data_IF_083144471878
#
_entry.id   IF_083144471878
#
_cell.length_a   1.000
_cell.length_b   1.000
_cell.length_c   1.000
_cell.angle_alpha   90.00
_cell.angle_beta   90.00
_cell.angle_gamma   90.00
#
_symmetry.space_group_name_H-M   'P 1'
#
loop_
_entity.id
_entity.type
_entity.pdbx_description
1 polymer ?
#
# COMPACT_ATOMS: atom_id res chain seq x y z
N UNK A 1 47.48 -11.53 34.27
CA UNK A 1 48.96 -12.26 33.66
C UNK A 1 47.96 -12.19 31.98
N UNK A 2 48.37 -11.77 31.75
CA UNK A 2 48.58 -11.17 30.24
C UNK A 2 49.40 -12.49 29.53
N UNK A 3 48.41 -12.59 28.09
CA UNK A 3 48.99 -13.18 27.41
C UNK A 3 48.73 -13.06 25.86
N UNK A 4 49.64 -11.98 24.98
CA UNK A 4 49.64 -11.74 23.65
C UNK A 4 50.18 -12.71 22.80
N UNK A 5 49.51 -12.91 21.84
CA UNK A 5 49.70 -13.70 20.56
C UNK A 5 49.95 -12.52 19.28
N UNK A 6 51.17 -12.47 18.37
CA UNK A 6 51.39 -11.82 17.89
C UNK A 6 50.46 -11.75 16.17
N UNK A 7 50.76 -11.24 15.33
CA UNK A 7 50.58 -10.85 14.44
C UNK A 7 51.90 -12.22 12.92
N UNK A 8 51.21 -12.29 11.64
CA UNK A 8 52.25 -12.72 10.88
C UNK A 8 51.56 -12.24 9.53
N UNK A 9 52.16 -11.09 8.71
CA UNK A 9 52.19 -10.69 8.05
C UNK A 9 52.17 -12.07 6.21
N UNK A 10 51.85 -11.97 5.32
CA UNK A 10 52.30 -12.46 4.02
C UNK A 10 51.91 -11.34 3.18
N UNK A 11 52.90 -10.77 2.13
CA UNK A 11 52.40 -9.65 0.98
C UNK A 11 53.29 -10.64 0.08
N UNK A 12 52.51 -10.97 -0.83
CA UNK A 12 52.66 -10.88 -2.53
C UNK A 12 51.67 -10.71 -3.19
N UNK A 13 52.26 -9.78 -4.60
CA UNK A 13 51.62 -9.13 -5.89
C UNK A 13 51.50 -9.44 -6.63
N UNK A 14 50.80 -8.91 -7.83
CA UNK A 14 50.52 -9.19 -9.52
C UNK A 14 50.14 -10.26 -9.73
N UNK A 15 49.45 -10.14 -10.44
CA UNK A 15 48.86 -10.11 -12.16
C UNK A 15 48.10 -9.07 -12.30
N UNK A 16 48.10 -8.20 -13.72
CA UNK A 16 47.71 -7.11 -14.36
C UNK A 16 47.39 -8.29 -15.61
N UNK A 17 46.47 -7.11 -16.62
CA UNK A 17 46.51 -7.19 -17.61
C UNK A 17 45.82 -8.43 -18.99
N UNK A 18 44.97 -8.90 -19.41
CA UNK A 18 44.47 -7.92 -20.69
C UNK A 18 43.33 -8.15 -21.22
N UNK A 19 42.42 -7.57 -22.20
CA UNK A 19 41.87 -7.58 -23.19
C UNK A 19 40.50 -6.80 -23.24
N UNK A 20 41.08 -5.83 -23.63
CA UNK A 20 40.48 -4.73 -25.13
C UNK A 20 38.78 -5.10 -25.66
N UNK A 21 38.27 -3.80 -25.84
CA UNK A 21 38.06 -3.59 -27.34
C UNK A 21 37.04 -3.78 -28.32
N UNK A 22 35.47 -3.14 -28.06
CA UNK A 22 34.73 -2.59 -28.86
C UNK A 22 33.76 -1.50 -29.20
N UNK A 23 34.48 -0.04 -29.95
CA UNK A 23 34.02 0.56 -30.17
C UNK A 23 33.33 0.49 -31.24
N UNK A 24 32.66 2.03 -31.86
CA UNK A 24 32.20 2.24 -33.04
C UNK A 24 30.69 1.68 -32.99
N UNK A 25 29.63 2.94 -33.41
CA UNK A 25 29.81 4.27 -33.70
C UNK A 25 28.57 5.04 -33.55
N UNK A 26 28.70 6.60 -33.63
CA UNK A 26 27.26 7.38 -33.49
C UNK A 26 26.77 7.55 -35.28
N UNK A 27 25.97 7.53 -35.50
CA UNK A 27 25.02 8.28 -36.62
C UNK A 27 23.57 8.30 -36.13
N UNK A 28 23.89 9.87 -36.22
CA UNK A 28 22.42 10.76 -37.09
C UNK A 28 21.61 10.49 -37.49
N UNK A 29 20.36 10.91 -37.20
CA UNK A 29 19.20 11.57 -37.20
C UNK A 29 18.70 11.35 -38.48
N UNK A 30 17.25 10.77 -39.06
CA UNK A 30 16.61 10.38 -39.85
C UNK A 30 14.88 10.49 -39.32
N UNK A 31 14.48 12.00 -39.62
CA UNK A 31 13.15 12.14 -39.83
C UNK A 31 13.03 11.48 -41.34
N UNK A 32 11.78 10.23 -41.27
CA UNK A 32 10.73 10.28 -42.24
C UNK A 32 9.57 9.11 -42.39
N UNK A 33 8.46 9.92 -42.43
CA UNK A 33 6.83 9.71 -42.31
C UNK A 33 6.64 8.20 -42.02
N UNK A 34 5.36 8.37 -41.61
CA UNK A 34 4.06 7.96 -41.68
C UNK A 34 4.00 7.01 -43.12
N UNK A 35 4.26 5.73 -43.30
CA UNK A 35 3.27 4.68 -44.16
C UNK A 35 2.78 3.88 -43.83
N UNK A 36 1.21 3.75 -44.17
CA UNK A 36 0.17 3.00 -43.69
C UNK A 36 0.26 1.68 -44.33
N UNK A 37 0.72 0.58 -43.61
CA UNK A 37 0.79 -0.48 -44.16
C UNK A 37 -0.17 -1.79 -43.27
N UNK A 38 -1.48 -1.72 -43.38
CA UNK A 38 -1.86 -2.53 -43.13
C UNK A 38 -1.56 -4.51 -43.05
N UNK A 39 -1.15 -4.80 -42.05
CA UNK A 39 -1.03 -6.08 -42.16
C UNK A 39 -2.49 -6.77 -42.19
N UNK A 40 -2.41 -8.08 -43.31
CA UNK A 40 -3.89 -8.67 -43.16
C UNK A 40 -4.08 -9.53 -41.78
N UNK A 41 -5.03 -9.91 -41.37
CA UNK A 41 -5.31 -10.96 -40.24
C UNK A 41 -4.66 -12.14 -40.70
N UNK A 42 -4.14 -12.75 -41.75
CA UNK A 42 -3.87 -13.12 -41.84
C UNK A 42 -1.85 -13.69 -41.78
N UNK A 43 -1.36 -12.40 -41.95
CA UNK A 43 -0.06 -12.30 -41.94
C UNK A 43 0.31 -12.05 -39.79
N UNK A 44 -0.56 -11.62 -39.67
CA UNK A 44 -0.90 -11.36 -37.78
C UNK A 44 -0.88 -12.86 -37.30
N UNK A 45 -1.66 -13.53 -37.56
CA UNK A 45 -1.33 -14.96 -37.74
C UNK A 45 -0.27 -15.75 -37.52
N UNK A 46 0.05 -15.78 -38.55
CA UNK A 46 1.49 -16.01 -39.32
C UNK A 46 2.67 -15.40 -38.54
N UNK A 47 2.31 -14.45 -38.06
CA UNK A 47 3.74 -13.63 -37.07
C UNK A 47 3.38 -14.17 -35.48
N UNK A 48 2.22 -14.36 -35.20
CA UNK A 48 2.00 -14.47 -33.88
C UNK A 48 1.88 -16.57 -33.72
N UNK A 49 2.58 -17.19 -34.78
CA UNK A 49 2.72 -18.67 -35.00
C UNK A 49 4.17 -18.61 -35.28
N UNK A 50 4.66 -18.05 -35.41
CA UNK A 50 6.42 -17.97 -35.81
C UNK A 50 6.94 -17.65 -34.37
N UNK A 51 6.31 -16.87 -33.59
CA UNK A 51 6.93 -16.01 -32.19
C UNK A 51 6.76 -17.32 -31.64
N UNK A 52 5.22 -17.66 -31.42
CA UNK A 52 4.59 -18.61 -30.06
C UNK A 52 5.03 -20.02 -30.36
N UNK A 53 4.68 -20.70 -31.35
CA UNK A 53 4.67 -21.98 -31.71
C UNK A 53 3.29 -22.09 -32.20
N UNK A 54 3.26 -23.80 -32.36
CA UNK A 54 1.91 -23.87 -32.54
C UNK A 54 2.18 -25.24 -31.37
N UNK A 55 1.84 -25.44 -30.23
CA UNK A 55 1.86 -26.06 -29.09
C UNK A 55 1.02 -27.16 -29.53
N UNK A 56 1.51 -28.52 -29.45
CA UNK A 56 0.25 -29.37 -29.89
C UNK A 56 -0.62 -29.50 -28.80
N UNK A 57 -1.87 -30.05 -28.61
CA UNK A 57 -2.98 -29.86 -28.29
C UNK A 57 -2.59 -30.74 -26.79
N UNK A 58 -1.85 -31.71 -27.05
CA UNK A 58 -1.47 -32.73 -26.07
C UNK A 58 -0.98 -31.84 -24.88
N UNK A 59 0.40 -31.42 -25.40
CA UNK A 59 1.43 -30.32 -24.69
C UNK A 59 0.83 -29.47 -24.02
N UNK A 60 -0.51 -28.74 -24.65
CA UNK A 60 -1.57 -27.79 -23.92
C UNK A 60 -2.55 -28.49 -22.70
N UNK A 61 -2.69 -29.71 -22.53
CA UNK A 61 -3.53 -30.24 -21.99
C UNK A 61 -2.33 -30.33 -20.93
N UNK A 62 -1.37 -31.14 -20.99
CA UNK A 62 -0.37 -31.67 -19.93
C UNK A 62 -0.10 -30.28 -19.19
N UNK A 63 0.40 -29.07 -19.70
CA UNK A 63 0.99 -27.99 -19.30
C UNK A 63 -0.80 -27.25 -18.43
N UNK A 64 -1.69 -27.67 -18.55
CA UNK A 64 -2.63 -26.95 -17.63
C UNK A 64 -3.35 -28.13 -16.43
N UNK A 65 -2.46 -29.44 -16.42
CA UNK A 65 -2.68 -30.24 -15.37
C UNK A 65 -2.11 -29.83 -14.50
N UNK A 66 -0.47 -29.92 -15.14
CA UNK A 66 0.54 -29.46 -14.27
C UNK A 66 0.43 -28.30 -13.06
N UNK A 67 -0.37 -27.16 -14.18
CA UNK A 67 -0.31 -25.57 -13.28
C UNK A 67 -1.72 -26.35 -12.32
N UNK A 68 -2.51 -27.15 -12.29
CA UNK A 68 -3.98 -26.65 -10.96
C UNK A 68 -3.44 -28.44 -10.31
N UNK A 69 -2.07 -29.08 -10.60
CA UNK A 69 -1.48 -30.18 -9.70
C UNK A 69 -2.26 -31.14 -9.71
N UNK A 70 -2.84 -31.79 -10.92
CA UNK A 70 -3.29 -32.58 -11.00
C UNK A 70 -2.21 -33.75 -12.09
N UNK A 71 -1.79 -34.91 -11.01
CA UNK A 71 -1.35 -36.40 -11.94
C UNK A 71 -1.46 -36.47 -12.90
N UNK A 72 -0.70 -36.45 -13.76
CA UNK A 72 -0.47 -36.90 -15.33
C UNK A 72 -1.22 -38.64 -15.74
N UNK A 73 -1.24 -39.51 -14.69
CA UNK A 73 -1.19 -40.66 -14.34
C UNK A 73 -2.97 -41.57 -13.97
N UNK A 74 -3.78 -40.31 -13.45
CA UNK A 74 -5.09 -40.78 -13.32
C UNK A 74 -6.22 -40.18 -14.44
N UNK A 75 -5.81 -41.14 -15.08
CA UNK A 75 -6.67 -41.71 -16.06
C UNK A 75 -7.26 -43.13 -15.53
N UNK A 76 -7.66 -42.74 -14.29
CA UNK A 76 -8.04 -44.36 -13.66
C UNK A 76 -9.91 -43.97 -13.49
N UNK A 77 -10.53 -44.98 -13.88
CA UNK A 77 -11.95 -45.23 -14.49
C UNK A 77 -12.30 -44.02 -13.48
N UNK A 78 -12.30 -44.08 -11.98
CA UNK A 78 -12.98 -43.90 -10.40
C UNK A 78 -13.18 -42.29 -10.98
N UNK A 79 -12.09 -41.59 -11.76
CA UNK A 79 -12.55 -39.85 -11.82
C UNK A 79 -13.73 -39.65 -13.26
N UNK A 80 -13.42 -40.82 -13.80
CA UNK A 80 -14.65 -40.58 -14.92
C UNK A 80 -16.26 -40.89 -14.21
N UNK A 81 -16.34 -42.42 -13.34
CA UNK A 81 -17.04 -42.44 -12.68
C UNK A 81 -17.77 -41.98 -11.90
N UNK A 82 -16.98 -40.64 -10.74
CA UNK A 82 -17.33 -39.71 -10.31
C UNK A 82 -17.70 -38.23 -10.67
N UNK A 83 -17.15 -38.01 -12.22
CA UNK A 83 -18.04 -37.37 -12.54
C UNK A 83 -19.10 -37.73 -13.61
N UNK A 84 -19.25 -38.78 -14.20
CA UNK A 84 -20.74 -39.18 -14.29
C UNK A 84 -21.60 -39.37 -13.39
N UNK A 85 -21.52 -39.76 -12.12
CA UNK A 85 -22.45 -39.53 -11.32
C UNK A 85 -22.97 -38.04 -10.52
N UNK A 86 -21.80 -37.14 -10.48
CA UNK A 86 -21.81 -35.79 -10.37
C UNK A 86 -22.75 -35.11 -12.03
N UNK A 87 -22.17 -35.50 -12.68
CA UNK A 87 -22.99 -34.63 -13.44
C UNK A 87 -23.69 -35.21 -14.99
N UNK A 88 -23.74 -36.53 -14.57
CA UNK A 88 -25.01 -37.28 -15.49
C UNK A 88 -24.09 -37.84 -17.27
N UNK A 89 -24.58 -38.49 -17.66
CA UNK A 89 -23.66 -38.73 -19.11
C UNK A 89 -24.42 -37.67 -20.20
N UNK A 90 -23.24 -37.66 -21.25
CA UNK A 90 -23.21 -36.50 -21.91
C UNK A 90 -24.19 -36.19 -22.86
N UNK A 91 -24.93 -35.65 -23.27
CA UNK A 91 -26.51 -35.75 -24.36
C UNK A 91 -25.94 -36.64 -25.31
N UNK A 92 -26.50 -37.01 -25.35
CA UNK A 92 -27.16 -38.58 -26.64
C UNK A 92 -27.38 -37.88 -28.20
N UNK A 93 -28.11 -36.96 -28.08
CA UNK A 93 -28.53 -36.43 -29.13
C UNK A 93 -28.46 -34.85 -29.41
N UNK A 94 -28.40 -34.39 -30.68
CA UNK A 94 -28.24 -32.61 -31.13
C UNK A 94 -29.64 -31.92 -30.32
N UNK A 95 -30.10 -32.52 -30.11
CA UNK A 95 -31.70 -31.98 -29.36
C UNK A 95 -31.38 -31.37 -28.32
N UNK A 96 -31.35 -32.73 -27.48
CA UNK A 96 -30.42 -32.27 -25.82
C UNK A 96 -29.83 -31.70 -25.69
N UNK A 97 -28.62 -31.55 -26.70
CA UNK A 97 -27.59 -30.32 -26.81
C UNK A 97 -27.76 -29.00 -27.04
N UNK A 98 -28.86 -29.08 -27.70
CA UNK A 98 -29.91 -27.61 -28.14
C UNK A 98 -30.77 -26.98 -27.01
N UNK A 99 -30.95 -28.14 -26.33
CA UNK A 99 -31.73 -27.75 -25.01
C UNK A 99 -30.91 -27.16 -23.82
N UNK A 100 -30.44 -27.69 -23.44
CA UNK A 100 -29.18 -27.95 -22.47
C UNK A 100 -28.28 -26.52 -22.56
N UNK A 101 -27.88 -25.81 -23.87
CA UNK A 101 -27.71 -24.82 -24.64
C UNK A 101 -28.76 -23.44 -24.09
N UNK A 102 -29.97 -23.80 -24.65
CA UNK A 102 -31.13 -22.94 -24.38
C UNK A 102 -31.46 -22.69 -22.90
N UNK A 103 -31.40 -23.41 -21.64
CA UNK A 103 -31.88 -23.67 -20.30
C UNK A 103 -30.34 -22.75 -19.76
N UNK A 104 -29.39 -22.48 -20.02
CA UNK A 104 -28.22 -21.95 -20.01
C UNK A 104 -28.12 -20.68 -20.48
N UNK A 105 -28.41 -20.10 -21.95
CA UNK A 105 -28.65 -18.80 -22.25
C UNK A 105 -29.48 -18.47 -21.75
N UNK A 106 -31.02 -18.86 -20.99
CA UNK A 106 -31.87 -18.35 -19.83
C UNK A 106 -31.61 -17.88 -18.52
N UNK A 107 -31.21 -18.94 -18.15
CA UNK A 107 -30.10 -18.94 -16.79
C UNK A 107 -29.18 -17.59 -16.83
N UNK A 108 -28.83 -16.99 -18.15
CA UNK A 108 -27.88 -15.73 -18.55
C UNK A 108 -28.72 -14.86 -18.84
N UNK A 109 -30.25 -15.31 -19.19
CA UNK A 109 -31.06 -14.21 -19.73
C UNK A 109 -30.14 -12.99 -21.47
N UNK A 110 -29.83 -14.77 -22.05
CA UNK A 110 -29.25 -14.19 -23.22
C UNK A 110 -30.51 -15.07 -23.98
N UNK A 111 -31.31 -13.69 -24.99
CA UNK A 111 -31.94 -14.13 -26.00
C UNK A 111 -31.65 -14.81 -27.22
N UNK A 112 -31.88 -16.00 -27.94
CA UNK A 112 -31.25 -16.35 -29.20
C UNK A 112 -31.36 -15.40 -29.93
N UNK A 113 -30.19 -15.55 -31.24
CA UNK A 113 -30.02 -14.59 -31.83
C UNK A 113 -30.52 -15.39 -33.19
N UNK A 114 -31.79 -14.86 -33.69
CA UNK A 114 -32.38 -14.75 -34.75
C UNK A 114 -33.65 -13.49 -35.22
N UNK A 115 -33.10 -12.26 -34.52
CA UNK A 115 -33.80 -11.15 -35.05
C UNK A 115 -33.52 -9.92 -34.53
N UNK A 116 -33.36 -8.72 -35.46
CA UNK A 116 -33.43 -7.29 -35.50
C UNK A 116 -33.22 -6.93 -33.96
N UNK A 117 -32.57 -6.70 -33.22
CA UNK A 117 -32.50 -5.64 -32.09
C UNK A 117 -33.52 -5.23 -30.80
N UNK A 118 -33.48 -5.86 -29.82
CA UNK A 118 -34.01 -5.20 -28.74
C UNK A 118 -33.03 -4.84 -27.89
N UNK A 119 -33.32 -3.39 -27.42
CA UNK A 119 -32.29 -3.61 -26.42
C UNK A 119 -32.49 -3.76 -25.31
N UNK A 120 -31.54 -3.97 -24.10
CA UNK A 120 -31.91 -4.79 -22.94
C UNK A 120 -32.97 -3.75 -21.63
N UNK A 121 -33.69 -4.53 -21.70
CA UNK A 121 -34.77 -3.72 -20.61
C UNK A 121 -34.21 -3.61 -19.37
N UNK A 122 -34.77 -1.87 -18.83
CA UNK A 122 -34.33 -1.70 -17.63
C UNK A 122 -34.30 -2.54 -16.43
N UNK A 123 -35.46 -3.16 -16.56
CA UNK A 123 -35.55 -4.33 -15.21
C UNK A 123 -34.62 -5.81 -14.99
N UNK A 124 -33.91 -5.99 -16.38
CA UNK A 124 -32.41 -6.75 -16.87
C UNK A 124 -30.85 -5.94 -16.06
N UNK A 125 -31.21 -4.50 -16.09
CA UNK A 125 -29.77 -4.12 -15.71
C UNK A 125 -30.27 -3.76 -14.32
N UNK A 126 -31.35 -3.57 -14.20
CA UNK A 126 -31.58 -3.66 -12.27
C UNK A 126 -30.38 -4.99 -11.96
N UNK A 127 -31.63 -5.69 -12.09
CA UNK A 127 -30.89 -7.66 -11.73
C UNK A 127 -29.81 -7.48 -11.58
N UNK A 128 -28.85 -6.72 -12.75
CA UNK A 128 -27.29 -7.33 -13.11
C UNK A 128 -26.65 -6.53 -12.12
N UNK A 129 -27.07 -5.23 -11.64
CA UNK A 129 -26.27 -4.17 -11.45
C UNK A 129 -26.62 -5.11 -9.86
N UNK A 130 -27.80 -5.75 -9.27
CA UNK A 130 -27.81 -6.29 -7.97
C UNK A 130 -27.29 -7.27 -7.94
N UNK A 131 -26.62 -8.48 -8.62
CA UNK A 131 -25.97 -9.28 -9.02
C UNK A 131 -24.64 -9.04 -8.62
N UNK A 132 -23.83 -7.67 -9.82
CA UNK A 132 -22.24 -7.85 -9.80
C UNK A 132 -21.83 -6.53 -9.25
N UNK A 133 -22.84 -5.12 -8.62
CA UNK A 133 -22.67 -4.32 -7.91
C UNK A 133 -21.83 -2.89 -8.80
N UNK A 134 -22.21 -3.38 -10.08
CA UNK A 134 -21.43 -2.37 -10.86
C UNK A 134 -22.54 -1.08 -10.46
N UNK A 135 -21.76 0.37 -10.64
CA UNK A 135 -22.05 1.13 -10.14
C UNK A 135 -22.49 1.88 -11.71
N UNK A 136 -23.34 2.17 -12.80
CA UNK A 136 -23.76 3.18 -13.55
C UNK A 136 -23.48 4.53 -13.64
N UNK A 137 -23.02 5.62 -14.30
CA UNK A 137 -22.74 6.49 -13.35
C UNK A 137 -24.63 7.55 -14.52
N UNK A 138 -24.42 8.34 -13.96
CA UNK A 138 -26.33 8.99 -14.21
C UNK A 138 -26.02 10.11 -15.32
N UNK A 139 -26.69 9.67 -16.41
CA UNK A 139 -26.55 10.70 -17.66
C UNK A 139 -27.68 11.21 -17.99
N UNK A 140 -27.02 12.58 -17.79
CA UNK A 140 -28.23 13.68 -18.08
C UNK A 140 -28.02 13.69 -19.04
N UNK A 141 -29.45 13.53 -20.37
CA UNK A 141 -29.60 13.75 -21.79
C UNK A 141 -29.80 15.59 -21.73
N UNK A 142 -28.73 16.12 -22.75
CA UNK A 142 -28.82 16.86 -23.93
C UNK A 142 -28.27 16.71 -25.42
N UNK A 143 -28.69 15.98 -26.00
CA UNK A 143 -28.23 15.50 -27.40
C UNK A 143 -27.94 17.17 -28.36
N UNK A 144 -26.77 16.25 -28.87
CA UNK A 144 -26.26 16.60 -30.27
C UNK A 144 -25.32 15.92 -31.09
N UNK A 145 -25.60 15.09 -32.19
CA UNK A 145 -25.15 14.25 -32.73
C UNK A 145 -23.48 14.61 -33.28
N UNK A 146 -22.43 13.95 -32.91
CA UNK A 146 -21.82 13.69 -34.72
C UNK A 146 -20.51 12.18 -33.84
N UNK A 147 -20.48 11.15 -34.56
CA UNK A 147 -19.45 10.12 -34.42
C UNK A 147 -18.05 10.55 -34.61
N UNK A 148 -17.24 9.73 -34.15
CA UNK A 148 -15.28 9.66 -34.37
C UNK A 148 -14.36 10.64 -34.45
N UNK A 149 -14.46 10.84 -32.93
CA UNK A 149 -12.85 10.91 -33.13
C UNK A 149 -12.60 10.54 -31.30
N UNK A 150 -11.33 9.53 -31.09
CA UNK A 150 -10.88 9.64 -29.74
C UNK A 150 -9.70 8.40 -30.12
N UNK A 151 -8.81 8.58 -30.72
CA UNK A 151 -7.45 7.99 -30.53
C UNK A 151 -6.76 8.58 -28.91
N UNK A 152 -6.25 8.47 -28.48
CA UNK A 152 -5.24 8.77 -27.44
C UNK A 152 -5.59 9.53 -26.52
N UNK A 153 -5.98 8.96 -25.51
CA UNK A 153 -5.94 9.99 -24.27
C UNK A 153 -6.14 8.65 -23.36
N UNK A 154 -4.47 7.84 -22.52
CA UNK A 154 -4.78 7.05 -21.77
C UNK A 154 -4.72 7.59 -20.62
N UNK A 155 -5.97 8.11 -19.98
CA UNK A 155 -6.46 8.69 -18.94
C UNK A 155 -5.83 7.49 -17.72
N UNK A 156 -5.11 7.75 -16.67
CA UNK A 156 -4.64 7.49 -15.41
C UNK A 156 -5.87 7.57 -15.03
N UNK A 157 -7.03 6.82 -15.03
CA UNK A 157 -7.89 6.69 -13.86
C UNK A 157 -7.52 6.40 -12.35
N UNK A 158 -6.86 7.31 -11.51
CA UNK A 158 -7.04 7.27 -10.30
C UNK A 158 -7.69 6.26 -9.72
N UNK A 159 -7.66 5.17 -9.09
CA UNK A 159 -8.24 4.59 -7.85
C UNK A 159 -8.63 5.41 -6.69
N UNK A 160 -9.25 5.92 -6.81
CA UNK A 160 -9.65 6.76 -5.36
C UNK A 160 -10.94 5.76 -4.88
N UNK A 161 -10.46 5.37 -3.43
CA UNK A 161 -11.50 4.44 -2.58
C UNK A 161 -12.50 3.70 -3.22
N UNK A 162 -11.68 1.99 -2.83
CA UNK A 162 -12.51 1.04 -2.50
C UNK A 162 -12.74 1.74 -1.26
N UNK A 163 -13.86 1.91 -0.57
CA UNK A 163 -14.52 1.50 0.59
C UNK A 163 -14.06 0.40 1.24
N UNK A 164 -13.53 0.48 2.14
CA UNK A 164 -12.46 -0.87 2.52
C UNK A 164 -13.57 -2.15 3.08
N UNK A 165 -14.90 -1.37 3.52
CA UNK A 165 -16.36 -2.49 3.59
C UNK A 165 -16.68 -3.37 2.36
N UNK A 166 -15.95 -2.77 1.20
CA UNK A 166 -16.58 -3.66 -0.23
C UNK A 166 -15.67 -4.56 -0.72
N UNK A 167 -14.02 -4.26 0.02
CA UNK A 167 -13.07 -4.73 -0.22
C UNK A 167 -12.94 -5.92 0.77
N UNK A 168 -13.42 -5.83 1.79
CA UNK A 168 -13.40 -6.56 2.78
C UNK A 168 -14.52 -7.69 2.76
N UNK A 169 -15.75 -7.42 2.71
CA UNK A 169 -16.96 -8.24 2.26
C UNK A 169 -16.21 -9.50 0.64
N UNK A 170 -15.67 -8.55 -0.27
CA UNK A 170 -15.39 -9.96 -1.40
C UNK A 170 -14.18 -10.76 -0.58
N UNK A 171 -13.14 -10.05 0.07
CA UNK A 171 -11.77 -10.94 0.40
C UNK A 171 -12.71 -11.83 1.47
N UNK A 172 -13.27 -11.82 2.28
CA UNK A 172 -14.62 -12.71 3.37
C UNK A 172 -14.83 -13.40 2.27
N UNK A 173 -15.87 -13.36 1.40
CA UNK A 173 -16.49 -13.70 0.43
C UNK A 173 -16.06 -15.31 -0.48
N UNK A 174 -14.51 -14.84 -0.59
CA UNK A 174 -13.42 -16.00 -0.90
C UNK A 174 -13.10 -16.98 -0.04
N UNK A 175 -13.34 -16.55 1.16
CA UNK A 175 -12.47 -17.83 1.93
C UNK A 175 -11.35 -16.69 2.62
N UNK A 176 -10.57 -15.58 2.19
CA UNK A 176 -9.23 -15.14 2.65
C UNK A 176 -9.73 -14.37 4.62
N UNK A 177 -9.34 -15.65 5.04
CA UNK A 177 -9.35 -14.67 6.73
C UNK A 177 -7.92 -14.05 6.76
N UNK A 178 -8.07 -12.68 6.73
CA UNK A 178 -7.00 -11.81 6.80
C UNK A 178 -6.19 -11.50 7.98
N UNK A 179 -6.23 -12.99 9.02
CA UNK A 179 -5.35 -12.56 10.09
C UNK A 179 -3.54 -12.75 9.79
N UNK A 180 -3.59 -12.47 8.50
CA UNK A 180 -2.14 -11.99 7.66
C UNK A 180 -1.85 -11.00 8.25
N UNK A 181 -1.27 -10.07 8.59
CA UNK A 181 -0.59 -8.91 8.30
C UNK A 181 -0.38 -8.50 6.46
N UNK A 182 -0.60 -7.43 6.54
CA UNK A 182 -0.77 -6.85 4.82
C UNK A 182 0.90 -6.82 4.52
N UNK A 183 0.96 -7.24 3.72
CA UNK A 183 2.64 -7.45 2.61
C UNK A 183 3.01 -6.11 2.62
N UNK A 184 2.63 -5.46 2.86
CA UNK A 184 3.42 -3.99 2.19
C UNK A 184 4.52 -3.21 4.09
N UNK A 185 3.43 -3.62 4.97
CA UNK A 185 4.28 -3.71 5.94
C UNK A 185 5.12 -4.51 7.09
N UNK A 186 4.91 -5.62 6.19
CA UNK A 186 6.37 -7.31 6.47
C UNK A 186 7.25 -6.76 5.55
N UNK A 187 7.07 -6.10 4.37
CA UNK A 187 8.39 -4.97 3.38
C UNK A 187 8.73 -4.65 4.32
N UNK A 188 8.63 -3.83 5.34
CA UNK A 188 9.23 -2.54 6.45
C UNK A 188 10.14 -3.16 6.95
N UNK A 189 9.53 -4.36 8.24
CA UNK A 189 9.96 -5.09 9.21
C UNK A 189 9.41 -6.22 9.13
N UNK A 190 9.87 -7.41 9.27
CA UNK A 190 8.53 -8.54 9.93
C UNK A 190 7.97 -8.36 11.07
N UNK A 191 8.41 -7.56 11.92
CA UNK A 191 8.01 -7.72 13.20
C UNK A 191 7.31 -5.97 13.11
N UNK A 192 7.06 -5.86 12.63
CA UNK A 192 6.36 -4.22 12.09
C UNK A 192 5.43 -4.35 13.03
N UNK A 193 5.42 -2.88 13.44
CA UNK A 193 3.66 -2.23 14.74
C UNK A 193 2.23 -3.20 14.16
N UNK A 194 2.52 -2.69 13.03
CA UNK A 194 1.68 -3.16 12.15
C UNK A 194 0.76 -4.85 12.95
N UNK A 195 1.54 -5.42 12.74
CA UNK A 195 1.95 -6.87 12.27
C UNK A 195 1.81 -7.16 14.03
N UNK A 196 1.30 -6.34 15.06
CA UNK A 196 1.46 -6.59 16.20
C UNK A 196 -0.06 -7.90 16.88
N UNK A 197 -0.10 -8.85 17.61
CA UNK A 197 -1.25 -9.34 17.97
C UNK A 197 -1.56 -8.10 19.12
N UNK A 198 -2.97 -7.89 18.71
CA UNK A 198 -4.04 -6.96 20.27
C UNK A 198 -3.82 -8.11 21.08
N UNK A 199 -3.76 -7.04 22.72
CA UNK A 199 -3.37 -7.80 24.00
C UNK A 199 -4.71 -6.90 24.71
N UNK A 200 -4.66 -5.88 24.06
CA UNK A 200 -5.68 -4.69 24.65
C UNK A 200 -7.22 -5.17 25.22
N UNK A 201 -7.65 -4.73 26.48
CA UNK A 201 -8.81 -5.00 26.92
C UNK A 201 -9.90 -4.70 26.18
N UNK A 202 -9.76 -2.66 25.63
CA UNK A 202 -10.68 -2.53 24.53
C UNK A 202 -9.75 -1.41 23.85
N UNK A 203 -9.69 -1.54 22.30
CA UNK A 203 -9.24 -0.94 21.53
C UNK A 203 -9.88 0.71 21.40
N UNK A 204 -9.30 1.96 21.45
CA UNK A 204 -9.72 3.70 21.58
C UNK A 204 -8.97 4.37 19.87
N UNK A 205 -9.88 4.06 19.07
CA UNK A 205 -9.52 4.98 18.23
C UNK A 205 -9.65 6.16 18.55
N UNK A 206 -8.84 7.67 17.98
CA UNK A 206 -8.98 8.54 18.19
C UNK A 206 -10.28 9.02 17.59
N UNK A 207 -11.22 9.82 18.14
CA UNK A 207 -12.46 10.54 17.64
C UNK A 207 -11.90 11.90 16.65
N UNK A 208 -12.93 12.12 16.22
CA UNK A 208 -12.95 13.47 15.51
C UNK A 208 -12.45 14.52 16.40
N UNK A 209 -13.07 14.40 17.34
CA UNK A 209 -13.19 15.25 18.66
C UNK A 209 -11.51 15.32 18.96
N UNK A 210 -11.24 14.54 19.51
CA UNK A 210 -9.88 14.25 19.89
C UNK A 210 -8.92 14.52 18.98
N UNK A 211 -8.98 14.14 17.59
CA UNK A 211 -7.72 14.29 16.52
C UNK A 211 -7.61 15.89 16.26
N UNK A 212 -8.65 16.75 16.27
CA UNK A 212 -8.97 18.25 16.31
C UNK A 212 -8.26 18.66 17.55
N UNK A 213 -8.28 18.09 18.80
CA UNK A 213 -7.70 18.83 20.28
C UNK A 213 -6.37 18.32 20.38
N UNK A 214 -5.65 17.27 19.81
CA UNK A 214 -4.43 16.77 20.01
C UNK A 214 -3.82 17.50 18.49
N UNK A 215 -4.42 17.95 17.87
CA UNK A 215 -3.69 19.10 16.79
C UNK A 215 -3.77 20.27 17.26
N UNK A 216 -4.60 21.01 17.73
CA UNK A 216 -4.68 22.08 18.26
C UNK A 216 -3.65 22.59 19.50
N UNK A 217 -3.43 21.20 20.19
CA UNK A 217 -2.46 21.63 21.30
C UNK A 217 -1.19 21.23 20.58
N UNK A 218 -0.82 20.46 19.94
CA UNK A 218 0.41 20.73 18.58
C UNK A 218 0.81 21.55 18.40
N UNK A 219 -0.39 22.16 17.66
CA UNK A 219 -0.12 23.50 16.87
C UNK A 219 -0.12 24.81 17.48
N UNK A 220 -0.22 24.34 18.72
CA UNK A 220 -0.48 25.69 19.86
C UNK A 220 1.31 25.59 20.24
N UNK A 221 2.32 25.06 19.84
CA UNK A 221 3.07 24.48 19.95
C UNK A 221 4.46 24.72 19.09
N UNK A 222 3.83 23.82 17.97
CA UNK A 222 4.41 23.99 16.47
C UNK A 222 3.43 23.29 15.61
N UNK A 223 3.48 24.15 14.23
CA UNK A 223 2.39 23.35 13.02
C UNK A 223 2.83 22.01 12.96
N UNK A 224 1.84 21.10 12.96
CA UNK A 224 1.49 19.71 12.30
C UNK A 224 0.43 19.51 11.70
N UNK A 225 0.44 18.35 11.09
CA UNK A 225 -0.49 17.88 10.20
C UNK A 225 -0.94 16.41 10.57
N UNK A 226 -2.29 16.11 10.79
CA UNK A 226 -2.65 14.63 11.18
C UNK A 226 -2.33 13.86 9.57
N UNK A 227 -1.87 12.58 10.16
CA UNK A 227 -1.65 11.53 9.05
C UNK A 227 -2.58 10.47 9.84
N UNK A 228 -3.18 9.83 8.81
CA UNK A 228 -4.43 8.26 9.41
C UNK A 228 -3.24 7.57 9.37
N UNK A 229 -2.17 6.75 8.16
CA UNK A 229 -1.30 5.86 7.84
C UNK A 229 -0.67 5.91 9.47
N UNK A 230 0.34 6.62 9.67
CA UNK A 230 0.77 6.94 11.31
C UNK A 230 -0.16 6.91 12.46
N UNK A 231 -1.47 7.01 12.06
CA UNK A 231 -2.36 6.90 13.67
C UNK A 231 -2.84 5.63 13.20
N UNK A 232 -2.78 4.61 11.99
CA UNK A 232 -3.09 3.60 12.19
C UNK A 232 -2.18 2.49 12.99
N UNK A 233 -1.10 2.93 12.33
CA UNK A 233 0.61 2.36 13.48
C UNK A 233 0.53 2.06 14.69
N UNK A 234 -0.12 3.37 15.09
CA UNK A 234 0.18 3.48 16.38
C UNK A 234 -0.84 2.75 17.21
N UNK A 235 -2.22 2.83 16.91
CA UNK A 235 -3.53 2.08 17.25
C UNK A 235 -2.70 0.43 17.31
N UNK A 236 -2.43 0.09 16.23
CA UNK A 236 -1.77 -1.34 16.40
C UNK A 236 -0.85 -1.46 17.14
N UNK A 237 0.08 -0.32 17.41
CA UNK A 237 1.01 -1.08 19.42
C UNK A 237 0.49 -0.78 20.57
N UNK A 238 -0.39 0.92 20.41
CA UNK A 238 -1.14 0.61 21.71
C UNK A 238 -2.18 -0.41 21.68
N UNK A 239 -2.67 -1.38 20.72
CA UNK A 239 -3.73 -2.06 20.62
C UNK A 239 -2.52 -3.59 21.37
N UNK A 240 -1.32 -3.68 21.26
CA UNK A 240 -0.36 -4.63 22.09
C UNK A 240 0.04 -4.51 23.65
N UNK A 241 -0.12 -3.48 23.58
CA UNK A 241 -0.25 -3.25 25.20
C UNK A 241 1.40 -3.21 26.22
N UNK A 242 2.47 -3.24 25.17
CA UNK A 242 3.85 -3.57 25.52
C UNK A 242 4.01 -2.17 26.10
N UNK A 243 4.48 -1.58 27.33
CA UNK A 243 4.91 -0.38 27.75
C UNK A 243 6.46 -0.21 27.62
N UNK A 244 7.01 -0.08 26.52
CA UNK A 244 8.36 0.38 25.73
C UNK A 244 8.09 1.30 24.30
N UNK A 245 9.51 1.53 24.01
CA UNK A 245 9.06 2.06 22.46
C UNK A 245 9.46 0.97 21.71
N UNK A 246 8.82 0.74 20.45
CA UNK A 246 9.34 -0.01 19.48
C UNK A 246 10.21 0.44 18.62
N UNK A 247 10.70 -0.43 17.78
CA UNK A 247 12.23 0.33 16.98
C UNK A 247 11.46 1.05 15.83
N UNK A 248 12.41 2.13 15.50
CA UNK A 248 11.90 3.37 14.18
C UNK A 248 11.34 2.38 13.27
N UNK A 249 12.30 0.95 12.70
CA UNK A 249 12.01 0.60 11.12
C UNK A 249 10.39 -0.06 11.50
N UNK A 250 9.94 -0.48 12.68
CA UNK A 250 9.02 -1.31 12.62
C UNK A 250 7.58 -0.27 13.26
N UNK A 251 7.61 1.15 12.65
CA UNK A 251 6.84 1.95 13.10
C UNK A 251 6.72 2.95 11.91
N UNK A 252 7.25 2.65 10.63
CA UNK A 252 7.46 2.98 9.41
C UNK A 252 6.45 3.13 8.23
N UNK A 253 5.68 3.98 8.38
CA UNK A 253 4.14 3.74 6.86
C UNK A 253 4.63 3.55 5.98
N UNK A 254 4.55 2.46 5.35
CA UNK A 254 4.93 1.89 3.86
C UNK A 254 4.88 3.14 3.05
N UNK A 255 3.92 4.09 3.10
CA UNK A 255 3.46 4.89 2.11
C UNK A 255 4.15 6.67 2.57
N UNK A 256 5.04 6.38 3.80
CA UNK A 256 5.61 7.26 4.27
C UNK A 256 7.23 7.08 4.70
N UNK A 257 8.32 6.18 3.97
CA UNK A 257 9.25 5.73 4.36
C UNK A 257 10.62 6.82 4.66
N UNK A 258 10.04 6.76 6.19
CA UNK A 258 11.00 8.13 6.76
C UNK A 258 11.02 8.23 7.93
N UNK A 259 12.20 8.51 8.79
CA UNK A 259 12.43 8.18 9.90
C UNK A 259 10.90 8.52 10.75
N UNK A 260 10.46 7.51 11.88
CA UNK A 260 9.44 7.76 12.62
C UNK A 260 9.71 7.99 14.13
N UNK A 261 9.66 9.09 14.34
CA UNK A 261 9.92 9.28 16.01
C UNK A 261 8.20 8.84 17.18
N UNK A 262 8.39 8.86 17.97
CA UNK A 262 7.02 8.17 19.14
C UNK A 262 7.06 8.78 20.13
N UNK A 263 6.13 9.20 20.57
CA UNK A 263 5.96 9.87 22.36
C UNK A 263 4.74 8.85 23.12
N UNK A 264 5.16 8.51 23.67
CA UNK A 264 4.26 7.37 24.90
C UNK A 264 3.39 8.31 26.40
N UNK A 265 3.02 7.64 26.33
CA UNK A 265 2.36 7.78 27.89
C UNK A 265 1.25 6.66 27.98
N UNK A 266 1.11 6.70 29.84
CA UNK A 266 0.75 5.32 30.21
C UNK A 266 -0.38 6.59 31.49
N UNK A 267 -1.63 5.64 31.60
CA UNK A 267 -2.38 5.62 33.18
C UNK A 267 -3.11 6.95 33.54
N UNK A 268 -2.62 8.42 32.19
CA UNK A 268 -3.45 9.65 32.29
C UNK A 268 -5.34 9.10 31.77
N UNK A 269 -5.88 10.17 32.65
CA UNK A 269 -7.66 9.99 32.11
C UNK A 269 -8.24 9.87 30.64
N UNK A 270 -7.15 11.27 30.41
CA UNK A 270 -7.30 11.88 29.00
C UNK A 270 -6.36 12.17 28.15
N UNK A 271 -6.87 12.34 26.77
CA UNK A 271 -5.66 12.95 25.64
C UNK A 271 -5.24 14.22 26.29
N UNK A 272 -6.31 15.49 26.58
CA UNK A 272 -5.55 16.58 27.72
C UNK A 272 -4.74 16.70 28.41
N UNK A 273 -4.96 16.07 29.12
CA UNK A 273 -3.82 15.84 30.65
C UNK A 273 -2.50 14.68 29.72
N UNK A 274 -2.53 14.06 28.95
CA UNK A 274 -1.63 13.24 28.46
C UNK A 274 -0.40 14.20 27.64
N UNK A 275 -1.04 15.18 26.81
CA UNK A 275 -0.93 16.54 25.84
C UNK A 275 0.43 17.56 27.10
N UNK A 276 -0.81 17.63 28.04
CA UNK A 276 -0.03 18.94 29.27
C UNK A 276 0.86 18.34 29.58
N UNK A 277 0.97 16.97 29.57
CA UNK A 277 2.30 16.09 30.80
C UNK A 277 3.15 16.59 29.40
N UNK A 278 3.28 16.30 28.60
CA UNK A 278 4.32 16.23 27.25
C UNK A 278 4.88 17.65 27.21
N UNK A 279 3.87 18.40 27.34
CA UNK A 279 4.31 20.17 26.93
C UNK A 279 4.86 20.53 28.67
N UNK A 280 4.46 20.27 29.39
CA UNK A 280 4.83 20.39 30.57
C UNK A 280 6.90 20.15 30.68
N UNK A 281 7.11 19.48 30.30
CA UNK A 281 8.66 19.29 30.13
C UNK A 281 9.28 20.08 29.65
N UNK A 282 8.34 21.35 28.87
CA UNK A 282 9.39 22.23 28.67
C UNK A 282 9.70 23.16 29.96
N UNK A 283 9.14 23.40 31.17
CA UNK A 283 9.80 23.85 32.64
C UNK A 283 11.12 23.74 32.64
N UNK A 284 11.25 22.17 32.10
CA UNK A 284 13.32 21.68 32.24
C UNK A 284 13.86 21.68 30.49
N UNK A 285 13.29 22.37 29.78
CA UNK A 285 13.71 22.50 28.47
C UNK A 285 14.79 23.35 28.54
N UNK A 286 16.39 22.83 28.39
CA UNK A 286 17.33 24.26 28.65
C UNK A 286 18.50 24.02 27.16
N UNK A 287 17.55 24.08 26.32
CA UNK A 287 18.25 23.67 25.01
C UNK A 287 18.89 22.37 24.66
N UNK A 288 18.48 21.41 26.01
CA UNK A 288 19.64 20.25 26.04
C UNK A 288 18.12 19.29 25.89
N UNK A 289 18.63 17.81 25.04
CA UNK A 289 18.28 16.98 25.13
C UNK A 289 18.31 15.71 25.98
N UNK A 290 17.57 15.79 27.16
CA UNK A 290 17.57 14.32 28.16
C UNK A 290 16.10 14.03 28.05
N UNK A 291 16.61 12.81 28.79
CA UNK A 291 14.87 12.04 29.07
C UNK A 291 14.05 12.04 29.12
N UNK A 292 14.62 13.77 30.21
CA UNK A 292 13.12 14.67 31.03
C UNK A 292 12.54 15.69 29.87
N UNK A 293 13.32 15.82 28.67
CA UNK A 293 12.59 16.74 27.55
C UNK A 293 12.20 16.01 26.73
N UNK A 294 12.34 14.77 26.64
CA UNK A 294 12.17 14.14 25.56
C UNK A 294 10.85 13.87 24.42
N UNK A 295 9.84 14.13 25.23
CA UNK A 295 8.58 14.29 24.81
C UNK A 295 8.05 15.49 24.16
N UNK A 296 8.52 16.77 24.97
CA UNK A 296 8.14 17.90 24.41
C UNK A 296 9.12 18.39 23.35
N UNK A 297 10.63 18.31 23.40
CA UNK A 297 11.04 18.20 21.88
C UNK A 297 10.95 17.52 20.97
N UNK A 298 9.87 16.38 21.14
CA UNK A 298 9.28 15.89 20.17
C UNK A 298 8.52 16.77 19.18
N UNK A 299 7.52 17.12 19.96
CA UNK A 299 6.28 18.05 19.69
C UNK A 299 6.91 19.50 18.91
N UNK A 300 8.06 19.86 19.73
CA UNK A 300 8.50 21.03 18.81
C UNK A 300 9.46 20.57 17.93
N UNK A 301 9.74 19.27 17.55
CA UNK A 301 11.04 19.15 16.63
C UNK A 301 10.85 19.53 15.02
N UNK A 302 11.74 20.79 14.55
CA UNK A 302 11.56 21.69 13.40
C UNK A 302 11.43 21.01 12.44
N UNK A 303 11.86 19.40 12.34
CA UNK A 303 11.44 18.81 11.22
C UNK A 303 10.37 17.66 11.29
N UNK A 304 9.59 17.44 11.93
CA UNK A 304 8.21 17.10 12.40
C UNK A 304 7.28 17.84 11.53
N UNK A 305 6.29 17.21 10.98
CA UNK A 305 5.16 17.91 9.22
C UNK A 305 3.91 17.22 9.57
N UNK A 306 4.18 15.52 10.28
CA UNK A 306 3.12 14.56 10.30
C UNK A 306 3.08 13.96 11.41
N UNK A 307 1.80 13.75 12.29
CA UNK A 307 1.05 13.34 13.44
C UNK A 307 0.72 12.13 13.21
N UNK A 308 0.29 11.29 13.94
CA UNK A 308 -0.31 10.21 14.46
C UNK A 308 -0.98 9.78 15.43
N UNK A 309 -2.11 9.56 15.87
CA UNK A 309 -2.26 9.09 17.18
C UNK A 309 -3.15 8.06 17.67
N UNK A 310 -2.71 7.37 18.64
CA UNK A 310 -4.15 6.14 19.41
C UNK A 310 -3.97 5.94 20.98
N UNK A 311 -4.83 5.40 21.06
CA UNK A 311 -5.50 4.97 22.38
C UNK A 311 -5.65 3.23 22.59
N UNK A 312 -5.26 3.15 23.82
CA UNK A 312 -5.72 1.70 24.38
C UNK A 312 -6.39 1.62 25.71
N UNK A 313 -7.05 0.58 26.17
CA UNK A 313 -7.05 0.20 27.61
C UNK A 313 -6.51 -0.50 27.68
N UNK A 314 -5.37 -1.22 28.09
CA UNK A 314 -4.90 -2.17 29.01
C UNK A 314 -4.80 -2.64 30.21
N UNK A 315 -4.78 -4.12 29.96
CA UNK A 315 -4.63 -4.87 31.05
C UNK A 315 -3.32 -4.91 32.43
N UNK A 316 -3.39 -4.55 33.57
CA UNK A 316 -2.30 -4.57 35.08
C UNK A 316 -1.43 -5.08 34.11
N UNK A 317 -0.18 -4.49 34.53
CA UNK A 317 1.17 -4.90 34.04
C UNK A 317 2.36 -4.42 35.31
N UNK A 318 3.85 -5.20 35.51
CA UNK A 318 4.43 -4.08 36.62
C UNK A 318 4.25 -3.12 36.94
N UNK A 319 4.27 -2.20 35.41
CA UNK A 319 4.36 -0.78 35.48
C UNK A 319 3.31 -0.44 36.39
N UNK A 320 2.25 -0.61 35.68
CA UNK A 320 0.83 -0.51 36.10
C UNK A 320 -0.08 -1.50 36.31
N UNK A 321 -0.43 -1.46 38.06
CA UNK A 321 -1.36 -2.24 38.59
C UNK A 321 -2.27 -2.62 38.77
N UNK A 322 -2.81 -1.83 37.97
CA UNK A 322 -4.06 -1.03 37.47
C UNK A 322 -5.03 -1.26 35.90
N UNK A 323 -5.63 -1.33 35.58
CA UNK A 323 -5.89 -1.11 34.08
C UNK A 323 -6.17 0.12 33.77
N UNK A 324 -4.79 0.33 32.65
CA UNK A 324 -4.21 1.73 32.37
C UNK A 324 -4.88 1.92 30.79
N UNK A 325 -4.58 3.30 30.60
CA UNK A 325 -5.02 4.15 29.18
C UNK A 325 -3.55 4.19 28.37
N UNK A 326 -3.20 3.38 27.48
CA UNK A 326 -1.95 3.51 26.70
C UNK A 326 -2.34 4.28 25.62
N UNK A 327 -1.35 5.55 25.91
CA UNK A 327 -1.47 6.67 24.50
C UNK A 327 -0.25 6.42 23.62
N UNK A 328 -0.36 6.65 22.78
CA UNK A 328 0.82 6.21 21.27
C UNK A 328 0.94 7.50 20.36
N UNK A 329 2.05 7.90 20.02
CA UNK A 329 1.67 9.09 18.83
C UNK A 329 3.04 8.98 18.62
N UNK A 330 3.03 8.90 17.01
CA UNK A 330 3.68 8.52 16.04
C UNK A 330 4.33 9.88 15.19
N UNK A 331 5.42 10.48 15.01
CA UNK A 331 5.57 11.47 14.71
C UNK A 331 6.93 11.42 13.55
N UNK A 332 6.28 12.34 11.74
CA UNK A 332 7.30 12.04 10.93
C UNK A 332 7.95 13.68 10.77
N UNK A 333 9.34 14.02 10.86
CA UNK A 333 10.23 12.89 10.79
C UNK A 333 10.26 12.69 12.58
N UNK A 334 10.77 11.79 13.24
CA UNK A 334 11.79 11.43 14.40
C UNK A 334 12.52 12.88 14.83
N UNK A 335 12.65 12.92 16.25
CA UNK A 335 14.12 13.09 16.77
C UNK A 335 15.18 12.72 16.28
N UNK A 336 16.29 13.68 15.51
CA UNK A 336 17.74 12.77 15.10
C UNK A 336 18.75 13.72 16.21
N UNK A 337 20.26 13.10 16.01
CA UNK A 337 21.06 13.76 16.84
C UNK A 337 21.33 15.34 16.58
N UNK A 338 20.05 16.30 16.60
CA UNK A 338 20.65 17.48 16.74
C UNK A 338 19.74 18.03 17.44
N UNK A 339 18.91 19.74 17.82
CA UNK A 339 18.63 20.51 18.36
C UNK A 339 17.87 20.69 17.77
N UNK A 340 16.28 20.70 18.71
CA UNK A 340 15.23 20.34 17.95
C UNK A 340 14.21 22.10 17.04
N UNK A 341 15.21 22.84 17.29
CA UNK A 341 15.34 23.76 16.62
C UNK A 341 16.54 24.91 16.39
N UNK A 342 16.41 25.88 15.97
CA UNK A 342 17.55 26.81 15.86
C UNK A 342 17.37 28.06 16.46
N UNK A 343 17.84 28.48 17.44
CA UNK A 343 17.63 29.96 18.74
C UNK A 343 17.66 30.95 17.74
N UNK A 344 16.96 32.16 18.16
CA UNK A 344 17.20 33.44 17.53
C UNK A 344 16.65 33.49 16.17
N UNK A 345 16.11 32.87 15.09
CA UNK A 345 15.41 32.73 14.36
C UNK A 345 14.25 33.18 14.04
N UNK A 346 13.47 34.24 14.37
CA UNK A 346 12.38 34.01 14.34
C UNK A 346 11.25 34.41 12.77
N UNK A 347 11.83 32.88 12.21
CA UNK A 347 11.41 32.66 11.13
C UNK A 347 10.14 32.09 11.02
N UNK A 348 9.01 32.90 10.53
CA UNK A 348 7.85 32.64 10.62
C UNK A 348 7.74 31.32 9.09
N UNK A 349 7.86 30.24 9.52
CA UNK A 349 8.19 29.04 8.84
C UNK A 349 6.95 28.88 7.80
N UNK A 350 7.36 28.96 6.80
CA UNK A 350 6.60 28.84 5.45
C UNK A 350 5.44 27.56 6.05
N UNK A 351 3.85 27.87 6.13
CA UNK A 351 3.48 26.77 6.48
C UNK A 351 3.77 25.53 5.01
N UNK A 352 4.29 24.60 4.74
CA UNK A 352 4.30 23.49 3.36
C UNK A 352 3.24 22.76 3.53
N UNK A 353 1.99 22.96 3.95
CA UNK A 353 0.87 22.28 3.83
C UNK A 353 0.92 20.33 4.04
N UNK A 354 1.54 20.03 5.11
CA UNK A 354 1.73 18.58 5.64
C UNK A 354 3.09 17.95 4.50
N UNK A 355 3.79 18.56 3.86
CA UNK A 355 4.07 17.81 2.64
C UNK A 355 6.15 17.35 3.60
N UNK A 356 6.03 16.25 3.12
CA UNK A 356 7.45 15.22 3.57
C UNK A 356 7.88 14.99 2.96
N UNK A 357 9.51 15.32 2.83
CA UNK A 357 10.60 14.34 1.77
C UNK A 357 10.67 12.81 2.06
N UNK A 358 10.68 12.47 1.18
CA UNK A 358 10.74 10.50 1.09
C UNK A 358 11.90 10.36 1.54
N UNK A 359 12.37 9.17 1.94
CA UNK A 359 13.49 8.37 2.31
C UNK A 359 14.43 9.43 3.03
N UNK A 360 14.31 9.74 3.89
CA UNK A 360 14.95 10.53 4.69
C UNK A 360 15.06 12.30 4.30
N UNK A 361 14.66 12.48 2.97
CA UNK A 361 15.12 14.34 2.59
C UNK A 361 14.31 14.90 3.58
N UNK A 362 15.45 15.80 3.23
CA UNK A 362 15.24 17.17 3.90
C UNK A 362 13.99 18.46 3.64
N UNK A 363 13.05 18.64 4.41
CA UNK A 363 12.32 19.53 4.00
C UNK A 363 12.88 20.97 4.82
N UNK A 364 13.39 22.38 3.20
CA UNK A 364 13.65 23.70 3.63
C UNK A 364 11.86 23.91 3.94
N UNK A 365 11.77 24.44 5.20
CA UNK A 365 10.97 25.03 5.56
C UNK A 365 10.61 26.45 4.80
N UNK A 366 11.58 27.19 4.35
CA UNK A 366 11.24 28.85 4.03
C UNK A 366 11.29 28.54 2.27
N UNK A 367 11.44 27.33 1.36
CA UNK A 367 11.05 27.02 0.19
C UNK A 367 10.18 26.09 -0.34
N UNK A 368 10.08 25.39 1.15
CA UNK A 368 9.40 24.03 0.97
C UNK A 368 9.43 22.60 -0.18
N UNK A 369 11.05 22.91 -0.69
CA UNK A 369 11.42 22.58 -1.39
C UNK A 369 12.41 21.14 -0.52
N UNK A 370 12.07 19.81 -1.21
CA UNK A 370 12.90 18.60 -0.71
C UNK A 370 14.45 18.47 -1.15
N UNK A 371 15.39 18.47 -0.54
CA UNK A 371 16.92 18.05 -0.34
C UNK A 371 16.53 16.53 -0.20
N UNK A 372 17.11 15.94 -1.52
CA UNK A 372 17.25 14.89 -1.40
C UNK A 372 18.17 14.02 -0.50
N UNK A 373 18.15 13.01 0.13
CA UNK A 373 18.98 11.87 0.45
C UNK A 373 19.88 11.52 -0.58
N UNK A 374 20.95 10.90 0.08
CA UNK A 374 22.21 10.18 -0.67
C UNK A 374 21.49 9.00 -1.31
N UNK A 375 20.25 8.63 -1.02
CA UNK A 375 19.59 7.46 -1.13
C UNK A 375 18.32 7.31 -2.48
N UNK A 376 18.07 8.44 -2.40
CA UNK A 376 17.07 8.66 -3.56
C UNK A 376 17.14 10.52 -4.37
N UNK A 377 16.96 10.53 -5.37
CA UNK A 377 16.83 11.68 -6.39
C UNK A 377 15.96 12.28 -6.82
N UNK A 378 15.87 13.48 -6.93
CA UNK A 378 15.27 14.44 -7.65
C UNK A 378 13.20 14.01 -7.00
N UNK A 379 12.41 13.35 -8.23
CA UNK A 379 11.00 12.87 -8.00
C UNK A 379 10.56 11.93 -6.88
N UNK A 380 11.76 11.07 -6.96
CA UNK A 380 11.96 9.79 -6.10
C UNK A 380 11.45 10.20 -3.75
N UNK A 381 12.25 11.55 -3.98
CA UNK A 381 12.31 12.16 -2.76
C UNK A 381 11.34 12.94 -2.65
N UNK A 382 11.06 13.85 -4.00
CA UNK A 382 9.62 14.76 -3.82
C UNK A 382 7.99 14.97 -4.15
N UNK A 383 8.38 13.12 -4.16
CA UNK A 383 6.93 12.53 -4.62
C UNK A 383 6.12 12.36 -3.06
N UNK A 384 5.33 14.09 -3.04
CA UNK A 384 5.03 14.40 -2.03
C UNK A 384 3.45 13.68 -2.06
N UNK A 385 3.23 12.85 -1.11
CA UNK A 385 1.99 12.77 -1.03
C UNK A 385 0.83 13.72 -0.09
N UNK A 386 -0.02 14.34 -0.79
CA UNK A 386 -0.62 15.29 -0.10
C UNK A 386 -1.91 14.33 0.42
N UNK A 387 -2.07 14.66 1.81
CA UNK A 387 -2.91 14.65 2.39
C UNK A 387 -4.34 15.55 3.12
#
# INVERSE_FOLDING_TARGET
MASTITAVDANTSEIAETLTDFEVDGSTAALVTNEEDGLSSADRIKQRLDRFGTVAPEAKKIGRALRFGTPHEAINGAAKKRRLERFGPAPHSQEEEQLKKRKRADRFYLSDSSSTTPGLTEETKKKRVERFGVVLPKSTNSSTNNKRQRGQQRSNTTTNSITSDAAKKRLERFGVHTNECPIQYQATDIYHSYCLTRTAVETYPVTKQEKQMILNMHNNERLEYWNDDLAIIAQKYADYCYWDHDLNSRRIAPRLPVYTGQNLAGGRENWTLTLQDWINEKQHYYYDRSQVTAHYSQMIWHSTTLIGCSMSLCNPNPTFNFQWKYYVCNYVTGQLNSDPYIQGVESILKDCNGKVCLYNGQLNLDTCKCKCSSYATGDQCEHCMLF
#
